data_IF_632944662241
#
_entry.id   IF_632944662241
#
_cell.length_a   1.000
_cell.length_b   1.000
_cell.length_c   1.000
_cell.angle_alpha   90.00
_cell.angle_beta   90.00
_cell.angle_gamma   90.00
#
_symmetry.space_group_name_H-M   'P 1'
#
loop_
_entity.id
_entity.type
_entity.pdbx_description
1 polymer ?
#
# COMPACT_ATOMS: atom_id res chain seq x y z
N UNK A 1 2.48 -6.20 5.15
CA UNK A 1 3.76 -5.93 4.13
C UNK A 1 4.58 -5.17 5.13
N UNK A 2 4.40 -4.34 5.59
CA UNK A 2 5.05 -3.31 7.16
C UNK A 2 6.28 -4.50 7.60
N UNK A 3 5.78 -5.42 8.15
CA UNK A 3 6.11 -6.47 8.90
C UNK A 3 7.87 -7.01 7.76
N UNK A 4 7.12 -7.76 6.96
CA UNK A 4 7.75 -8.48 6.02
C UNK A 4 9.24 -7.92 5.33
N UNK A 5 8.43 -6.26 4.97
CA UNK A 5 9.54 -5.53 4.14
C UNK A 5 10.79 -5.37 5.49
N UNK A 6 10.25 -4.96 6.89
CA UNK A 6 11.12 -4.96 7.82
C UNK A 6 11.82 -5.60 8.18
N UNK A 7 11.60 -7.31 8.20
CA UNK A 7 12.19 -8.25 8.62
C UNK A 7 13.12 -8.75 7.26
N UNK A 8 12.98 -8.61 6.31
CA UNK A 8 13.91 -8.49 4.72
C UNK A 8 14.88 -7.40 5.07
N UNK A 9 14.89 -6.49 5.18
CA UNK A 9 15.92 -5.19 5.68
C UNK A 9 16.63 -5.03 7.24
N UNK A 10 16.20 -5.87 8.30
CA UNK A 10 16.89 -5.93 8.99
C UNK A 10 17.73 -7.55 9.58
N UNK A 11 17.13 -8.61 8.69
CA UNK A 11 17.43 -9.92 8.68
C UNK A 11 16.71 -10.27 10.28
N UNK A 12 15.50 -9.61 10.85
CA UNK A 12 15.26 -10.09 12.12
C UNK A 12 13.85 -10.38 12.07
N UNK A 13 13.57 -11.67 12.38
CA UNK A 13 12.02 -12.28 11.79
C UNK A 13 11.34 -11.60 13.21
N UNK A 14 11.44 -11.31 13.95
CA UNK A 14 10.63 -10.73 15.56
C UNK A 14 10.76 -9.71 15.95
N UNK A 15 10.17 -8.60 16.51
CA UNK A 15 9.66 -7.25 16.93
C UNK A 15 9.41 -6.36 16.73
N UNK A 16 9.68 -4.82 16.43
CA UNK A 16 8.41 -4.01 16.21
C UNK A 16 9.06 -3.15 14.98
N UNK A 17 8.44 -2.73 14.18
CA UNK A 17 9.03 -2.12 13.18
C UNK A 17 8.13 -0.36 13.24
N UNK A 18 9.09 0.38 13.01
CA UNK A 18 8.70 1.81 12.83
C UNK A 18 8.88 1.88 11.34
N UNK A 19 8.85 1.03 10.64
CA UNK A 19 9.09 1.25 9.00
C UNK A 19 8.14 2.59 8.46
N UNK A 20 8.79 3.38 7.73
CA UNK A 20 7.69 4.33 7.13
C UNK A 20 7.99 4.46 5.96
N UNK A 21 7.11 4.22 4.88
CA UNK A 21 7.19 3.39 3.79
C UNK A 21 6.52 4.61 2.76
N UNK A 22 7.03 5.71 1.80
CA UNK A 22 7.33 6.32 1.07
C UNK A 22 8.08 6.23 -0.35
N UNK A 23 7.60 7.46 -1.38
CA UNK A 23 8.11 7.31 -2.76
C UNK A 23 9.69 7.06 -2.38
N UNK A 24 10.42 5.99 -3.89
CA UNK A 24 11.27 5.75 -3.56
C UNK A 24 12.02 4.69 -2.65
N UNK A 25 10.79 3.68 -2.35
CA UNK A 25 10.96 2.71 -1.46
C UNK A 25 11.84 1.61 -2.02
N UNK A 26 12.78 0.78 -1.88
CA UNK A 26 13.26 -0.52 -2.38
C UNK A 26 12.29 -1.14 -1.93
N UNK A 27 11.32 -2.08 -2.56
CA UNK A 27 10.72 -3.50 -2.55
C UNK A 27 11.57 -4.29 -2.34
N UNK A 28 11.49 -5.46 -1.29
CA UNK A 28 12.43 -6.19 -1.24
C UNK A 28 11.61 -7.66 -1.05
N UNK A 29 10.49 -7.81 -0.77
CA UNK A 29 9.61 -9.07 -0.77
C UNK A 29 8.64 -9.22 -1.41
N UNK A 30 7.02 -7.58 -1.11
CA UNK A 30 5.92 -7.31 -1.27
C UNK A 30 5.88 -7.14 -3.12
N UNK A 31 5.77 -8.26 -3.40
CA UNK A 31 5.22 -8.07 -5.19
C UNK A 31 3.44 -7.59 -5.01
N UNK A 32 2.86 -8.21 -4.78
CA UNK A 32 1.45 -7.78 -5.08
C UNK A 32 1.11 -6.93 -3.39
N UNK A 33 0.03 -6.31 -2.92
CA UNK A 33 -0.52 -6.03 -2.13
C UNK A 33 -2.41 -5.81 -2.04
N UNK A 34 -2.98 -6.80 -0.94
CA UNK A 34 -4.50 -7.01 -1.10
C UNK A 34 -4.38 -5.80 0.56
N UNK A 35 -5.71 -5.09 -0.15
CA UNK A 35 -5.75 -3.68 1.04
C UNK A 35 -7.23 -2.73 1.31
N UNK A 36 -7.67 -2.41 2.05
CA UNK A 36 -8.55 -1.39 1.68
C UNK A 36 -8.29 0.07 1.13
N UNK A 37 -9.72 0.95 0.81
CA UNK A 37 -9.69 1.71 -0.11
C UNK A 37 -9.07 2.74 1.78
N UNK A 38 -8.05 3.73 1.49
CA UNK A 38 -7.70 4.41 2.77
C UNK A 38 -8.23 6.11 2.29
N UNK A 39 -8.29 6.73 3.35
CA UNK A 39 -8.50 8.45 3.52
C UNK A 39 -7.41 9.29 2.36
N UNK A 40 -7.94 10.31 2.23
CA UNK A 40 -6.64 11.26 1.70
C UNK A 40 -6.10 11.98 2.72
N UNK A 41 -4.35 12.04 2.88
CA UNK A 41 -3.52 12.23 4.04
C UNK A 41 -3.40 11.68 4.65
N UNK A 42 -3.51 9.94 4.44
CA UNK A 42 -3.14 9.59 5.13
C UNK A 42 -1.60 8.41 5.13
N UNK A 43 -1.07 8.01 6.53
CA UNK A 43 0.58 7.63 5.89
C UNK A 43 0.12 5.95 5.16
N UNK A 44 -0.82 4.97 5.31
CA UNK A 44 -1.42 4.21 4.06
C UNK A 44 -1.68 4.36 2.72
N UNK A 45 -2.11 6.04 2.73
CA UNK A 45 -1.98 6.10 1.49
C UNK A 45 -0.51 6.62 0.78
N UNK A 46 0.24 7.34 1.58
CA UNK A 46 1.49 7.42 1.17
C UNK A 46 2.14 6.22 0.60
N UNK A 47 1.83 5.07 1.63
CA UNK A 47 2.53 3.62 1.57
C UNK A 47 1.93 2.39 -0.25
N UNK A 48 0.84 3.46 -0.45
CA UNK A 48 0.01 2.89 -1.84
C UNK A 48 1.08 3.47 -2.46
N UNK A 49 1.08 5.11 -2.54
CA UNK A 49 1.73 5.91 -3.56
C UNK A 49 3.05 5.47 -3.93
N UNK A 50 4.14 4.79 -3.03
CA UNK A 50 5.66 4.01 -2.54
C UNK A 50 5.53 2.62 -3.58
N UNK A 51 4.11 2.17 -3.84
CA UNK A 51 3.85 0.76 -4.32
C UNK A 51 3.18 0.61 -5.74
N UNK A 52 2.58 1.99 -5.74
CA UNK A 52 2.09 1.44 -7.71
C UNK A 52 2.46 3.11 -8.24
N UNK A 53 2.99 4.08 -7.34
CA UNK A 53 2.88 5.31 -7.73
C UNK A 53 1.89 6.31 -8.34
N UNK A 54 1.65 7.54 -9.33
CA UNK A 54 0.96 7.84 -9.23
C UNK A 54 -0.65 7.49 -9.94
N UNK A 55 -0.36 5.83 -10.20
CA UNK A 55 -1.42 5.08 -10.27
C UNK A 55 -3.24 5.37 -9.32
N UNK A 56 -2.82 5.25 -8.18
CA UNK A 56 -3.51 5.18 -7.26
C UNK A 56 -4.26 5.81 -7.20
N UNK A 57 -4.36 7.25 -8.22
CA UNK A 57 -5.32 8.69 -8.46
C UNK A 57 -6.18 8.01 -8.79
N UNK A 58 -6.10 7.28 -10.44
CA UNK A 58 -6.91 7.07 -11.02
C UNK A 58 -7.98 5.68 -10.50
N UNK A 59 -7.08 4.83 -10.05
CA UNK A 59 -7.69 3.60 -9.09
C UNK A 59 -9.12 4.30 -8.31
N UNK A 60 -8.15 5.55 -6.83
CA UNK A 60 -9.27 5.85 -6.84
C UNK A 60 -10.34 6.90 -7.50
N UNK A 61 -10.23 7.21 -8.56
CA UNK A 61 -10.85 7.79 -9.23
C UNK A 61 -12.16 6.94 -9.74
N UNK A 62 -11.76 5.96 -10.05
CA UNK A 62 -12.46 4.76 -10.69
C UNK A 62 -13.35 4.19 -9.33
N UNK A 63 -13.12 4.36 -8.64
CA UNK A 63 -13.80 3.80 -7.07
C UNK A 63 -14.63 4.39 -6.41
N UNK A 64 -14.52 6.01 -6.46
CA UNK A 64 -15.64 6.50 -6.25
C UNK A 64 -16.79 6.95 -7.36
N UNK A 65 -16.09 6.84 -8.55
CA UNK A 65 -17.45 6.77 -9.56
C UNK A 65 -17.78 5.81 -9.79
N UNK A 66 -17.49 4.62 -9.46
CA UNK A 66 -18.29 3.22 -8.93
C UNK A 66 -18.56 3.18 -7.41
N UNK A 67 -18.84 3.74 -6.64
CA UNK A 67 -19.59 3.71 -5.46
C UNK A 67 -18.89 2.84 -4.73
N UNK A 68 -17.88 1.96 -4.73
CA UNK A 68 -16.98 1.49 -3.43
C UNK A 68 -16.80 2.25 -2.55
N UNK A 69 -17.22 1.07 -1.29
CA UNK A 69 -16.85 1.91 0.36
C UNK A 69 -15.51 1.32 0.03
N UNK A 70 -15.28 2.35 1.26
CA UNK A 70 -13.82 3.01 1.70
C UNK A 70 -14.05 2.76 3.25
N UNK A 71 -12.74 2.65 3.83
CA UNK A 71 -12.61 2.64 5.13
C UNK A 71 -12.43 0.95 5.93
N UNK A 72 -12.82 0.24 7.11
CA UNK A 72 -12.16 -0.41 7.62
C UNK A 72 -12.84 -1.56 7.15
N UNK A 73 -14.72 -1.41 7.00
CA UNK A 73 -15.82 -2.27 6.44
C UNK A 73 -15.94 -1.94 5.14
N UNK A 74 -15.03 -0.93 4.03
CA UNK A 74 -15.67 -1.46 2.79
C UNK A 74 -15.06 -2.36 2.10
N UNK A 75 -15.05 -2.26 0.81
CA UNK A 75 -14.18 -2.80 -0.36
C UNK A 75 -12.68 -3.02 0.08
N UNK A 76 -12.33 -3.97 -1.01
CA UNK A 76 -10.91 -3.75 -0.77
C UNK A 76 -10.15 -3.52 -2.88
N UNK A 77 -9.18 -3.47 -2.58
CA UNK A 77 -8.34 -3.40 -3.44
C UNK A 77 -7.01 -4.29 -3.85
N UNK A 78 -6.96 -5.04 -5.03
CA UNK A 78 -5.37 -6.24 -5.30
C UNK A 78 -4.44 -4.46 -5.76
N UNK A 79 -2.86 -4.72 -5.83
CA UNK A 79 -2.37 -4.12 -6.33
C UNK A 79 -1.38 -4.65 -6.62
N UNK A 80 -0.86 -4.74 -7.94
CA UNK A 80 0.31 -5.18 -8.15
C UNK A 80 1.65 -4.03 -8.61
N UNK A 81 2.34 -4.47 -8.43
CA UNK A 81 3.90 -2.97 -8.37
C UNK A 81 4.67 -3.18 -9.71
N UNK A 82 4.47 -3.92 -10.42
CA UNK A 82 4.76 -4.62 -11.76
C UNK A 82 3.71 -4.49 -12.64
N UNK A 83 2.24 -4.10 -12.47
CA UNK A 83 1.61 -3.57 -13.70
C UNK A 83 2.03 -2.32 -14.17
N UNK A 84 1.57 -2.01 -15.16
CA UNK A 84 1.94 -0.56 -16.05
C UNK A 84 1.00 -0.49 -16.12
#
# INVERSE_FOLDING_TARGET
>A
MRALESAATSGQCEGRTRLFIHRQYDWKVVDLMFTNFHLPRTTLLLMIDAFVGHRWRDLYATAIREHYRFLSFGDAMLLDRRAR
#
